data_IF_174793124206
#
_entry.id   IF_174793124206
#
_cell.length_a   1.000
_cell.length_b   1.000
_cell.length_c   1.000
_cell.angle_alpha   90.00
_cell.angle_beta   90.00
_cell.angle_gamma   90.00
#
_symmetry.space_group_name_H-M   'P 1'
#
loop_
_entity.id
_entity.type
_entity.pdbx_description
1 polymer ?
#
# COMPACT_ATOMS: atom_id res chain seq x y z
N UNK A 1 -15.34 -48.16 -19.82
CA UNK A 1 -15.82 -47.13 -21.03
C UNK A 1 -15.27 -46.03 -20.52
N UNK A 2 -13.53 -45.76 -21.08
CA UNK A 2 -12.62 -45.01 -20.72
C UNK A 2 -13.05 -43.60 -21.79
N UNK A 3 -12.68 -42.23 -21.29
CA UNK A 3 -12.43 -41.23 -21.37
C UNK A 3 -13.49 -40.39 -22.48
N UNK A 4 -13.69 -39.01 -22.28
CA UNK A 4 -14.30 -37.96 -23.15
C UNK A 4 -14.96 -37.02 -22.82
N UNK A 5 -14.33 -36.21 -21.75
CA UNK A 5 -14.37 -34.73 -21.09
C UNK A 5 -13.41 -33.95 -20.60
N UNK A 6 -12.12 -34.34 -21.52
CA UNK A 6 -10.95 -33.40 -20.98
C UNK A 6 -10.43 -32.70 -22.04
N UNK A 7 -11.32 -31.97 -22.74
CA UNK A 7 -11.18 -31.10 -24.38
C UNK A 7 -12.12 -30.00 -24.09
N UNK A 8 -12.20 -28.59 -23.08
CA UNK A 8 -12.31 -27.87 -23.74
C UNK A 8 -13.03 -26.44 -22.51
N UNK A 9 -11.52 -25.95 -21.94
CA UNK A 9 -11.49 -24.94 -21.24
C UNK A 9 -10.95 -24.05 -21.87
N UNK A 10 -11.66 -23.05 -22.17
CA UNK A 10 -11.27 -22.09 -23.26
C UNK A 10 -11.04 -21.03 -22.46
N UNK A 11 -9.85 -20.44 -22.81
CA UNK A 11 -9.19 -19.52 -22.00
C UNK A 11 -9.87 -18.19 -21.27
N UNK A 12 -10.66 -18.72 -20.09
CA UNK A 12 -11.53 -18.35 -19.37
C UNK A 12 -10.82 -16.74 -18.93
N UNK A 13 -11.13 -15.73 -18.70
CA UNK A 13 -10.73 -14.78 -18.34
C UNK A 13 -10.70 -14.75 -16.74
N UNK A 14 -10.19 -14.61 -15.72
CA UNK A 14 -9.36 -15.12 -14.52
C UNK A 14 -10.45 -13.91 -13.86
N UNK A 15 -11.82 -14.81 -13.79
CA UNK A 15 -12.86 -14.17 -12.78
C UNK A 15 -12.91 -13.94 -11.72
N UNK A 16 -12.94 -12.88 -10.73
CA UNK A 16 -12.10 -12.56 -9.65
C UNK A 16 -12.66 -13.69 -8.86
N UNK A 17 -13.47 -14.66 -8.56
CA UNK A 17 -13.68 -15.77 -7.74
C UNK A 17 -13.44 -16.56 -8.86
N UNK A 18 -12.36 -17.29 -8.57
CA UNK A 18 -11.96 -19.13 -9.19
C UNK A 18 -12.42 -19.96 -8.74
N UNK A 19 -13.13 -21.42 -9.22
CA UNK A 19 -13.72 -22.07 -8.78
C UNK A 19 -12.54 -22.75 -7.34
N UNK A 20 -11.70 -22.32 -7.29
CA UNK A 20 -10.68 -22.20 -6.22
C UNK A 20 -10.91 -21.42 -5.47
N UNK A 21 -11.50 -20.51 -5.64
CA UNK A 21 -12.05 -19.29 -4.56
C UNK A 21 -13.14 -19.94 -3.96
N UNK A 22 -14.33 -20.32 -4.72
CA UNK A 22 -15.42 -20.76 -4.60
C UNK A 22 -15.30 -21.95 -3.71
N UNK A 23 -14.91 -22.49 -3.77
CA UNK A 23 -14.36 -23.96 -3.34
C UNK A 23 -13.51 -24.11 -1.51
N UNK A 24 -12.70 -22.88 -1.64
CA UNK A 24 -12.19 -22.33 -0.38
C UNK A 24 -13.36 -21.89 0.62
N UNK A 25 -14.22 -20.89 -0.11
CA UNK A 25 -15.46 -20.24 0.77
C UNK A 25 -16.63 -21.55 1.30
N UNK A 26 -16.43 -22.64 0.37
CA UNK A 26 -17.83 -23.37 0.40
C UNK A 26 -16.80 -24.27 1.58
N UNK A 27 -15.32 -24.96 1.04
CA UNK A 27 -14.71 -25.45 2.99
C UNK A 27 -14.67 -24.51 3.79
N UNK A 28 -14.89 -23.17 3.75
CA UNK A 28 -14.61 -22.60 5.16
C UNK A 28 -16.30 -22.13 5.70
N UNK A 29 -16.97 -22.56 5.35
CA UNK A 29 -18.45 -21.74 5.59
C UNK A 29 -19.32 -22.59 7.04
N UNK A 30 -18.56 -23.73 7.01
CA UNK A 30 -18.92 -24.60 8.83
C UNK A 30 -17.63 -23.94 9.38
N UNK A 31 -16.51 -23.45 8.97
CA UNK A 31 -15.86 -22.57 10.02
C UNK A 31 -15.51 -21.18 9.93
N UNK A 32 -16.99 -20.49 10.34
CA UNK A 32 -17.17 -18.99 10.22
C UNK A 32 -16.04 -18.42 11.29
N UNK A 33 -16.27 -19.22 12.15
CA UNK A 33 -15.70 -18.20 13.40
C UNK A 33 -13.90 -18.26 13.51
N UNK A 34 -13.31 -19.16 12.75
CA UNK A 34 -12.00 -18.40 12.51
C UNK A 34 -11.09 -18.37 11.25
N UNK A 35 -11.60 -18.10 10.25
CA UNK A 35 -11.20 -18.37 8.61
C UNK A 35 -11.83 -16.73 8.18
N UNK A 36 -13.02 -16.78 8.64
CA UNK A 36 -13.60 -15.49 7.89
C UNK A 36 -13.10 -14.03 8.72
N UNK A 37 -13.29 -14.68 9.90
CA UNK A 37 -13.12 -13.18 10.84
C UNK A 37 -11.57 -12.64 10.42
N UNK A 38 -10.58 -13.41 9.84
CA UNK A 38 -9.38 -13.32 9.76
C UNK A 38 -8.76 -12.85 8.55
N UNK A 39 -9.83 -12.83 6.91
CA UNK A 39 -9.97 -12.62 5.46
C UNK A 39 -10.84 -11.26 6.13
N UNK A 40 -11.97 -10.91 7.06
CA UNK A 40 -12.48 -9.39 7.02
C UNK A 40 -11.81 -8.54 8.11
N UNK A 41 -11.59 -9.18 9.05
CA UNK A 41 -10.12 -8.48 10.12
C UNK A 41 -9.56 -7.99 9.22
N UNK A 42 -9.04 -8.42 7.84
CA UNK A 42 -8.52 -7.52 7.09
C UNK A 42 -8.08 -6.85 6.01
N UNK A 43 -10.12 -6.24 6.06
CA UNK A 43 -10.29 -5.32 4.92
C UNK A 43 -10.09 -3.80 6.12
N UNK A 44 -10.22 -4.30 7.05
CA UNK A 44 -10.18 -3.01 8.63
C UNK A 44 -8.76 -2.62 9.15
N UNK A 45 -7.70 -3.32 8.84
CA UNK A 45 -6.49 -3.82 9.26
C UNK A 45 -5.48 -2.65 8.85
N UNK A 46 -5.07 -1.79 9.24
CA UNK A 46 -3.87 -0.39 8.70
C UNK A 46 -3.23 -1.84 8.55
N UNK A 47 -2.43 -1.68 7.68
CA UNK A 47 -0.85 -2.23 7.57
C UNK A 47 0.32 -1.48 8.03
N UNK A 48 1.51 -2.22 8.92
CA UNK A 48 2.37 -1.16 9.41
C UNK A 48 2.81 0.08 8.46
N UNK A 49 2.62 -0.05 7.23
CA UNK A 49 3.65 0.67 5.71
C UNK A 49 2.06 1.98 5.80
N UNK A 50 1.46 2.14 5.88
CA UNK A 50 0.44 2.77 5.79
C UNK A 50 0.30 3.58 7.32
N UNK A 51 0.43 3.19 8.38
CA UNK A 51 0.64 3.77 9.55
C UNK A 51 1.84 4.86 9.65
N UNK A 52 2.98 4.18 8.74
CA UNK A 52 4.44 4.77 8.33
C UNK A 52 4.36 5.82 7.65
N UNK A 53 3.45 5.66 6.68
CA UNK A 53 3.18 6.60 5.56
C UNK A 53 3.04 7.89 6.37
N UNK A 54 1.33 7.42 7.28
CA UNK A 54 0.50 8.80 7.76
C UNK A 54 1.43 9.33 8.91
N UNK A 55 2.04 8.97 9.61
CA UNK A 55 3.07 9.65 10.66
C UNK A 55 3.89 10.52 9.92
N UNK A 56 4.57 10.11 9.07
CA UNK A 56 5.67 10.82 7.93
C UNK A 56 4.63 11.67 7.24
N UNK A 57 3.71 11.86 7.05
CA UNK A 57 3.04 13.05 6.16
C UNK A 57 2.66 13.88 7.45
N UNK A 58 2.09 13.53 8.61
CA UNK A 58 1.34 14.40 9.67
C UNK A 58 3.26 15.20 9.93
N UNK A 59 3.74 14.35 10.09
CA UNK A 59 5.18 14.83 10.40
C UNK A 59 5.49 16.11 9.70
N UNK A 60 5.44 15.56 8.21
CA UNK A 60 5.90 16.80 7.20
C UNK A 60 4.95 18.17 7.22
N UNK A 61 3.53 17.84 7.71
CA UNK A 61 2.81 18.97 7.63
C UNK A 61 2.69 19.87 9.21
N UNK A 62 2.94 18.94 10.02
CA UNK A 62 3.62 20.23 11.10
C UNK A 62 4.62 20.83 10.75
N UNK A 63 5.60 20.27 10.46
CA UNK A 63 7.15 20.97 10.07
C UNK A 63 6.77 21.50 9.08
N UNK A 64 5.62 21.83 8.35
CA UNK A 64 5.67 22.99 6.86
C UNK A 64 4.74 24.11 7.66
N UNK A 65 3.83 23.79 8.26
CA UNK A 65 3.15 24.95 9.36
C UNK A 65 4.39 25.55 10.11
N UNK A 66 4.79 24.96 10.53
CA UNK A 66 5.87 25.79 12.06
C UNK A 66 6.67 26.62 10.82
N UNK A 67 7.30 26.56 9.19
CA UNK A 67 8.03 26.61 8.67
C UNK A 67 7.52 27.84 7.90
N UNK A 68 5.79 27.86 7.74
CA UNK A 68 5.53 29.14 7.43
C UNK A 68 5.15 29.89 8.34
N UNK A 69 4.93 30.06 9.49
CA UNK A 69 5.12 30.92 10.37
C UNK A 69 6.40 31.86 10.32
N UNK A 70 7.37 30.83 10.96
CA UNK A 70 8.60 31.50 10.77
C UNK A 70 8.91 31.86 9.18
N UNK A 71 9.00 31.62 8.43
CA UNK A 71 8.80 32.58 6.83
C UNK A 71 8.35 33.76 7.09
N UNK A 72 7.16 34.26 7.69
CA UNK A 72 6.01 35.11 7.39
C UNK A 72 7.13 36.77 8.54
N UNK A 73 7.82 35.84 9.46
CA UNK A 73 8.41 36.46 10.06
C UNK A 73 9.98 36.83 9.74
N UNK A 74 10.38 36.43 8.40
CA UNK A 74 11.82 36.46 7.71
C UNK A 74 12.11 37.59 8.08
N UNK A 75 11.60 39.07 7.75
CA UNK A 75 12.17 40.18 7.49
C UNK A 75 12.40 40.88 8.61
N UNK A 76 11.58 40.18 9.67
CA UNK A 76 12.19 40.46 11.15
C UNK A 76 13.71 40.41 11.87
N UNK A 77 14.13 39.44 11.36
CA UNK A 77 15.58 38.84 11.85
C UNK A 77 15.72 38.12 11.05
N UNK A 78 17.15 38.06 10.94
CA UNK A 78 18.01 37.18 10.05
C UNK A 78 18.39 35.20 10.87
N UNK A 79 17.81 35.34 11.84
CA UNK A 79 18.03 34.25 12.51
C UNK A 79 16.18 33.15 11.85
N UNK A 80 15.49 34.23 11.79
CA UNK A 80 14.59 33.25 11.34
C UNK A 80 14.07 32.60 10.33
N UNK A 81 15.14 33.72 9.26
CA UNK A 81 15.24 32.83 7.62
C UNK A 81 16.46 31.37 7.34
N UNK A 82 17.28 31.14 8.32
CA UNK A 82 18.14 29.84 8.53
C UNK A 82 17.04 29.28 9.67
N UNK A 83 16.42 29.23 10.56
CA UNK A 83 15.53 28.42 10.76
C UNK A 83 14.12 27.89 10.08
N UNK A 84 13.69 29.15 9.04
CA UNK A 84 13.01 28.66 8.02
C UNK A 84 13.72 27.89 7.37
N UNK A 85 14.75 27.65 6.74
CA UNK A 85 15.54 27.21 5.51
C UNK A 85 15.83 25.99 5.85
N UNK A 86 16.09 25.03 7.34
CA UNK A 86 16.02 23.98 7.94
C UNK A 86 14.77 23.22 7.70
N UNK A 87 13.89 23.94 8.83
CA UNK A 87 12.42 23.45 8.60
C UNK A 87 11.92 23.14 7.16
N UNK A 88 12.03 24.00 6.29
CA UNK A 88 11.31 23.25 4.76
C UNK A 88 12.40 22.48 4.40
N UNK A 89 13.77 21.79 4.90
CA UNK A 89 14.51 20.90 4.44
C UNK A 89 14.37 19.63 4.86
N UNK A 90 13.79 19.70 6.47
CA UNK A 90 13.13 18.72 6.63
C UNK A 90 11.92 17.91 6.63
N UNK A 91 11.46 19.09 6.25
CA UNK A 91 9.85 18.65 5.66
C UNK A 91 9.97 17.95 3.99
N UNK A 92 10.71 18.86 3.66
CA UNK A 92 10.84 18.04 2.04
C UNK A 92 11.22 16.74 2.22
N UNK A 93 12.53 16.17 3.02
CA UNK A 93 13.00 15.13 2.98
C UNK A 93 11.67 14.28 3.69
N UNK A 94 11.07 14.59 4.52
CA UNK A 94 10.36 13.72 5.38
C UNK A 94 9.00 13.48 3.89
N UNK A 95 8.34 14.39 3.51
CA UNK A 95 7.64 14.16 2.57
C UNK A 95 7.70 13.16 0.88
N UNK A 96 9.22 13.49 1.02
CA UNK A 96 9.70 12.50 -0.34
C UNK A 96 10.17 11.12 0.39
N UNK A 97 10.52 10.98 1.70
CA UNK A 97 10.48 9.55 2.16
C UNK A 97 8.44 9.33 2.33
N UNK A 98 7.78 9.59 2.58
CA UNK A 98 6.41 9.22 2.81
C UNK A 98 5.91 8.76 1.46
N UNK A 99 6.19 9.49 -0.13
CA UNK A 99 6.16 9.01 -1.31
C UNK A 99 6.60 8.18 -1.58
N UNK A 100 8.22 7.98 -1.44
CA UNK A 100 8.63 6.37 -1.62
C UNK A 100 8.31 5.36 -0.70
N UNK A 101 7.80 5.39 0.20
CA UNK A 101 7.41 4.67 0.94
C UNK A 101 6.09 4.00 0.41
N UNK A 102 5.35 5.40 0.33
CA UNK A 102 4.00 4.76 -0.26
C UNK A 102 3.74 3.86 -1.63
N UNK A 103 5.11 4.81 -2.70
CA UNK A 103 5.12 4.15 -3.84
C UNK A 103 5.57 2.76 -3.92
N UNK A 104 6.89 2.40 -3.45
CA UNK A 104 7.30 1.18 -3.43
C UNK A 104 6.01 0.12 -2.20
N UNK A 105 5.05 0.70 -1.80
CA UNK A 105 4.24 -0.24 -1.26
C UNK A 105 2.75 -0.58 -1.95
N UNK A 106 2.73 0.35 -2.50
CA UNK A 106 1.69 0.22 -3.86
C UNK A 106 2.18 -0.90 -4.84
N UNK A 107 3.65 -0.44 -5.04
CA UNK A 107 3.82 -1.42 -6.06
C UNK A 107 4.50 -2.77 -6.13
N UNK A 108 4.79 -2.80 -4.48
CA UNK A 108 5.12 -4.20 -4.29
C UNK A 108 4.51 -5.74 -5.08
N UNK A 109 3.27 -5.18 -4.97
CA UNK A 109 2.05 -6.44 -5.18
C UNK A 109 2.19 -6.65 -7.19
N UNK A 110 2.65 -5.23 -8.19
CA UNK A 110 2.74 -5.52 -9.39
C UNK A 110 4.33 -6.05 -9.87
N UNK A 111 5.23 -5.71 -8.93
CA UNK A 111 6.31 -6.53 -9.12
C UNK A 111 6.30 -8.09 -8.82
N UNK A 112 5.72 -8.70 -7.55
CA UNK A 112 5.52 -10.09 -7.48
C UNK A 112 4.43 -10.71 -8.44
N UNK A 113 3.79 -10.10 -9.08
CA UNK A 113 3.17 -10.70 -11.00
C UNK A 113 4.02 -10.38 -11.90
N UNK A 114 4.55 -9.65 -12.33
CA UNK A 114 5.76 -9.86 -12.94
C UNK A 114 6.68 -10.79 -13.28
N UNK A 115 7.08 -10.98 -11.73
CA UNK A 115 8.27 -12.45 -11.68
C UNK A 115 7.19 -13.94 -11.81
N UNK A 116 5.86 -13.82 -11.41
CA UNK A 116 4.59 -14.88 -11.47
C UNK A 116 4.83 -15.41 -12.96
N UNK A 117 4.69 -13.82 -14.03
CA UNK A 117 4.29 -14.20 -15.15
C UNK A 117 5.48 -14.77 -16.04
N UNK A 118 6.60 -13.76 -15.90
CA UNK A 118 7.91 -14.29 -16.42
C UNK A 118 7.84 -16.13 -16.20
N UNK A 119 8.03 -16.77 -14.44
CA UNK A 119 8.29 -17.97 -14.76
C UNK A 119 6.96 -19.25 -15.33
N UNK A 120 6.09 -18.72 -15.99
CA UNK A 120 5.18 -19.38 -16.52
C UNK A 120 5.30 -19.55 -17.73
N UNK A 121 6.44 -18.85 -18.65
CA UNK A 121 6.56 -18.73 -20.52
C UNK A 121 8.25 -19.67 -19.95
N UNK A 122 9.00 -20.27 -19.74
CA UNK A 122 9.92 -20.73 -19.29
C UNK A 122 9.39 -22.43 -18.79
#
# INVERSE_FOLDING_TARGET
>A
MSNQYEERSPLHCTYKFDSNAAEIIDKNIDDVDMGAAAVEAGHHQFFGWHKAVLICMIVSLCTCGMAIFCGICAPCSPSCSLIFSILAFVSFITSAGALGVFFFAAHRVDIRFVQGLVATYE
#
